data_IF_417002235251
#
_entry.id   IF_417002235251
#
_cell.length_a   1.000
_cell.length_b   1.000
_cell.length_c   1.000
_cell.angle_alpha   90.00
_cell.angle_beta   90.00
_cell.angle_gamma   90.00
#
_symmetry.space_group_name_H-M   'P 1'
#
loop_
_entity.id
_entity.type
_entity.pdbx_description
1 polymer ?
#
# COMPACT_ATOMS: atom_id res chain seq x y z
N UNK A 1 11.85 1.44 -4.59
CA UNK A 1 11.15 0.76 -5.67
C UNK A 1 10.65 2.53 -6.50
N UNK A 2 10.63 2.31 -7.78
CA UNK A 2 10.58 3.45 -8.82
C UNK A 2 8.92 3.97 -8.62
N UNK A 3 8.44 4.29 -7.80
CA UNK A 3 7.28 4.92 -7.50
C UNK A 3 7.57 6.61 -7.80
N UNK A 4 6.68 6.93 -8.94
CA UNK A 4 6.45 9.01 -9.29
C UNK A 4 5.45 9.15 -8.40
N UNK A 5 4.78 8.47 -7.28
CA UNK A 5 4.05 8.85 -6.09
C UNK A 5 4.49 8.85 -4.92
N UNK A 6 3.28 9.44 -3.93
CA UNK A 6 4.27 9.41 -2.96
C UNK A 6 3.12 8.86 -2.00
N UNK A 7 2.97 8.28 -0.60
CA UNK A 7 2.35 7.34 0.06
C UNK A 7 0.69 8.65 0.36
N UNK A 8 1.03 9.93 0.46
CA UNK A 8 0.39 11.18 0.54
C UNK A 8 -0.95 10.83 -0.78
N UNK A 9 -0.28 10.99 -2.17
CA UNK A 9 -1.08 11.11 -3.07
C UNK A 9 -1.93 9.59 -3.19
N UNK A 10 -0.87 8.08 -2.84
CA UNK A 10 -2.01 7.33 -2.73
C UNK A 10 -2.79 6.94 -2.23
N UNK A 11 -2.82 7.74 -0.88
CA UNK A 11 -4.18 7.68 0.48
C UNK A 11 -4.89 8.30 -0.30
N UNK A 12 -4.88 10.03 -1.05
CA UNK A 12 -5.60 11.31 -1.82
C UNK A 12 -6.58 10.00 -2.72
N UNK A 13 -5.65 9.39 -3.17
CA UNK A 13 -6.99 8.16 -4.42
C UNK A 13 -7.41 7.34 -4.01
N UNK A 14 -7.04 6.81 -2.92
CA UNK A 14 -8.03 5.58 -2.04
C UNK A 14 -8.98 6.00 -1.29
N UNK A 15 -8.54 7.65 -0.94
CA UNK A 15 -9.96 8.08 -0.08
C UNK A 15 -10.81 9.38 -0.60
N UNK A 16 -10.34 9.13 -1.92
CA UNK A 16 -11.31 9.94 -2.77
C UNK A 16 -12.21 8.71 -3.82
N UNK A 17 -11.80 7.71 -3.47
CA UNK A 17 -12.69 6.39 -4.25
C UNK A 17 -13.88 6.24 -3.38
N UNK A 18 -13.37 5.67 -2.28
CA UNK A 18 -13.97 5.53 -1.18
C UNK A 18 -14.92 6.35 -0.65
N UNK A 19 -15.44 7.74 -0.55
CA UNK A 19 -16.14 8.39 -0.29
C UNK A 19 -16.84 8.64 -1.85
N UNK A 20 -16.97 8.60 -2.99
CA UNK A 20 -17.36 8.86 -4.02
C UNK A 20 -18.14 7.54 -4.57
N UNK A 21 -17.70 6.88 -3.84
CA UNK A 21 -18.32 5.34 -4.47
C UNK A 21 -18.44 4.27 -3.48
N UNK A 22 -20.34 4.69 -2.37
CA UNK A 22 -20.47 3.45 -1.94
C UNK A 22 -20.13 2.10 -2.50
N UNK A 23 -19.80 1.04 -1.35
CA UNK A 23 -19.28 0.10 -1.06
C UNK A 23 -17.95 -0.45 -1.88
N UNK A 24 -17.76 0.71 -2.56
CA UNK A 24 -16.06 -0.12 -3.42
C UNK A 24 -15.43 -0.58 -2.16
N UNK A 25 -14.54 -1.55 -2.61
CA UNK A 25 -13.54 -2.74 -2.45
C UNK A 25 -12.31 -1.95 -2.95
N UNK A 26 -11.35 -1.71 -2.24
CA UNK A 26 -9.72 -1.54 -2.63
C UNK A 26 -8.92 -3.09 -2.65
N UNK A 27 -7.86 -3.44 -3.51
CA UNK A 27 -7.21 -4.46 -3.48
C UNK A 27 -5.70 -3.69 -3.84
N UNK A 28 -4.88 -4.08 -2.46
CA UNK A 28 -3.71 -4.28 -2.80
C UNK A 28 -2.57 -5.17 -2.40
N UNK A 29 -1.27 -4.53 -3.66
CA UNK A 29 -0.28 -5.63 -3.83
C UNK A 29 1.19 -4.61 -3.11
N UNK A 30 1.38 -6.05 -2.03
CA UNK A 30 2.89 -5.95 -1.20
C UNK A 30 4.13 -6.39 -1.31
N UNK A 31 5.10 -5.74 -2.11
CA UNK A 31 6.51 -6.18 -1.71
C UNK A 31 7.25 -5.86 -0.46
N UNK A 32 7.51 -7.36 0.24
CA UNK A 32 8.58 -7.22 1.37
C UNK A 32 9.34 -8.02 0.85
N UNK A 33 10.24 -6.71 2.12
CA UNK A 33 12.09 -7.23 2.11
C UNK A 33 13.11 -6.58 0.96
N UNK A 34 12.16 -5.08 -0.09
CA UNK A 34 12.67 -5.00 -0.57
C UNK A 34 14.54 -4.21 -0.07
N UNK A 35 15.38 -4.40 -1.10
CA UNK A 35 16.57 -3.77 -1.12
C UNK A 35 16.17 -2.30 -0.60
N UNK A 36 17.06 -2.42 0.67
CA UNK A 36 17.02 -0.96 1.39
C UNK A 36 15.94 -0.39 2.68
N UNK A 37 14.98 -1.76 2.15
CA UNK A 37 13.97 -1.16 3.43
C UNK A 37 14.17 -1.45 4.88
N UNK A 38 13.76 -0.32 5.73
CA UNK A 38 14.50 -0.58 6.93
C UNK A 38 12.99 -0.45 7.75
N UNK A 39 13.67 -1.06 9.44
CA UNK A 39 12.52 -1.64 9.81
C UNK A 39 11.03 -0.32 10.04
N UNK A 40 11.56 0.77 9.90
CA UNK A 40 10.51 2.11 9.51
C UNK A 40 9.63 2.27 8.45
N UNK A 41 10.13 1.71 7.32
CA UNK A 41 9.82 1.79 6.26
C UNK A 41 8.33 0.80 6.46
N UNK A 42 9.08 -0.59 7.06
CA UNK A 42 8.51 -1.79 6.83
C UNK A 42 6.51 -1.10 7.72
N UNK A 43 7.01 -0.88 9.34
CA UNK A 43 6.30 -0.47 9.95
C UNK A 43 4.90 0.51 8.99
N UNK A 44 5.42 1.77 9.20
CA UNK A 44 4.76 2.64 7.81
C UNK A 44 3.92 1.82 6.61
N UNK A 45 4.09 0.44 6.11
CA UNK A 45 3.32 -0.07 5.68
C UNK A 45 2.37 -0.43 5.90
N UNK A 46 2.92 -1.46 7.05
CA UNK A 46 2.13 -1.54 8.01
C UNK A 46 0.31 -0.91 8.60
N UNK A 47 1.05 0.22 9.09
CA UNK A 47 -0.12 1.62 9.36
C UNK A 47 -0.71 1.52 8.06
N UNK A 48 -0.24 1.39 6.93
CA UNK A 48 -0.64 1.76 5.83
C UNK A 48 -2.17 1.02 5.21
N UNK A 49 -1.79 -0.55 5.77
CA UNK A 49 -2.23 -1.40 5.66
C UNK A 49 -3.52 -1.32 6.88
N UNK A 50 -2.99 -1.33 7.77
CA UNK A 50 -4.50 -1.49 8.93
C UNK A 50 -5.41 -0.24 8.80
N UNK A 51 -4.61 1.12 8.31
CA UNK A 51 -5.76 2.41 8.12
C UNK A 51 -6.71 2.33 7.04
N UNK A 52 -6.34 1.26 5.90
CA UNK A 52 -7.50 0.85 4.80
C UNK A 52 -8.35 -0.17 4.89
N UNK A 53 -7.81 -1.38 5.24
CA UNK A 53 -7.89 -2.52 5.65
C UNK A 53 -8.75 -3.41 4.65
N UNK A 54 -7.73 -3.52 3.59
CA UNK A 54 -8.15 -4.19 2.15
C UNK A 54 -8.49 -5.37 2.13
N UNK A 55 -9.84 -5.41 1.87
CA UNK A 55 -9.99 -6.61 1.51
C UNK A 55 -9.37 -7.83 1.15
N UNK A 56 -9.17 -7.36 -0.08
CA UNK A 56 -7.84 -8.46 -0.54
C UNK A 56 -6.40 -7.38 -0.78
N UNK A 57 -5.41 -8.55 0.02
CA UNK A 57 -4.09 -8.11 0.00
C UNK A 57 -3.47 -9.09 -0.17
N UNK A 58 -2.47 -8.97 -1.40
CA UNK A 58 -1.32 -9.62 -1.35
C UNK A 58 -0.10 -9.46 -1.36
N UNK A 59 0.67 -10.04 -1.02
CA UNK A 59 1.83 -10.25 0.06
C UNK A 59 3.07 -11.12 -0.97
N UNK A 60 3.93 -10.00 -1.52
CA UNK A 60 5.05 -11.03 -1.96
C UNK A 60 6.30 -10.58 -1.25
N UNK A 61 7.32 -11.93 -1.39
CA UNK A 61 8.66 -11.22 -1.02
C UNK A 61 9.53 -10.65 -2.45
N UNK A 62 10.35 -9.42 -2.29
CA UNK A 62 11.19 -9.19 -3.42
C UNK A 62 11.90 -10.54 -3.92
N UNK A 63 12.24 -10.50 -4.97
CA UNK A 63 13.10 -11.50 -5.92
C UNK A 63 13.66 -10.44 -6.45
N UNK A 64 15.28 -10.80 -7.32
CA UNK A 64 15.58 -9.83 -7.68
C UNK A 64 15.64 -10.23 -9.31
N UNK A 65 15.27 -10.01 -10.45
CA UNK A 65 14.87 -10.12 -11.86
C UNK A 65 16.45 -9.97 -12.54
#
# INVERSE_FOLDING_TARGET
>A
MKREYTVAEFRRVCDTLLAAVPDMALATDVIAAFPGERPEDHAATLELLEAYRFPHTHISQFYPR
#
